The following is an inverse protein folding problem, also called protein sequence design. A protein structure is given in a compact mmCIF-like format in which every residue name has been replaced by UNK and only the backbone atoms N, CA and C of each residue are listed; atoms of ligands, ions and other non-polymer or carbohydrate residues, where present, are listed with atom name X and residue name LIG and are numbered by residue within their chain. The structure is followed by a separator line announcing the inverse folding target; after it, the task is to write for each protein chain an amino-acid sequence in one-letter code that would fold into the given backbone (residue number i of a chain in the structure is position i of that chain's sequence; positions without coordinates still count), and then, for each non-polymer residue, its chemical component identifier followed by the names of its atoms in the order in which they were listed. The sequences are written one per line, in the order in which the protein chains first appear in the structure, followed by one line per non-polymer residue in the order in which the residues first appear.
data_IF_625785744834
#
_entry.id   IF_625785744834
#
_cell.length_a   1.000
_cell.length_b   1.000
_cell.length_c   1.000
_cell.angle_alpha   90.00
_cell.angle_beta   90.00
_cell.angle_gamma   90.00
#
_symmetry.space_group_name_H-M   'P 1'
#
loop_
_entity.id
_entity.type
_entity.pdbx_description
1 polymer ?
#
# COMPACT_ATOMS: atom_id res chain seq x y z
N UNK A 1 5.66 -8.54 -7.49
CA UNK A 1 6.55 -6.57 -7.22
C UNK A 1 7.71 -7.84 -8.99
N UNK A 2 8.02 -7.09 -9.96
CA UNK A 2 8.62 -7.28 -10.89
C UNK A 2 10.20 -5.97 -11.02
N UNK A 3 11.18 -6.66 -10.13
CA UNK A 3 11.90 -5.36 -9.53
C UNK A 3 12.50 -4.96 -10.86
N UNK A 4 12.34 -5.20 -12.13
CA UNK A 4 13.00 -4.27 -13.51
C UNK A 4 11.96 -3.14 -13.81
N UNK A 5 10.78 -3.41 -13.52
CA UNK A 5 9.51 -2.38 -13.64
C UNK A 5 9.65 -1.41 -11.98
N UNK A 6 9.68 -2.03 -11.31
CA UNK A 6 10.28 -0.92 -9.96
C UNK A 6 11.60 -0.17 -10.46
N UNK A 7 12.39 -0.67 -10.77
CA UNK A 7 13.71 -0.10 -11.30
C UNK A 7 13.47 0.60 -12.58
N UNK A 8 12.87 0.59 -13.33
CA UNK A 8 12.71 1.73 -15.02
C UNK A 8 11.63 3.15 -14.68
N UNK A 9 10.73 2.62 -13.20
CA UNK A 9 9.84 3.84 -12.71
C UNK A 9 10.82 4.77 -12.10
N UNK A 10 10.87 4.24 -10.37
CA UNK A 10 11.88 4.86 -9.51
C UNK A 10 13.51 4.82 -9.51
N UNK A 11 14.07 3.95 -10.40
CA UNK A 11 15.47 3.73 -10.42
C UNK A 11 15.76 2.84 -9.00
N UNK A 12 15.12 2.08 -8.20
CA UNK A 12 14.55 1.45 -6.75
C UNK A 12 14.40 -0.26 -7.57
N UNK A 13 14.85 -0.64 -6.68
CA UNK A 13 14.79 -2.87 -6.40
C UNK A 13 13.10 -2.53 -5.68
N UNK A 14 12.49 -3.42 -6.14
CA UNK A 14 11.11 -3.81 -5.78
C UNK A 14 11.03 -3.81 -3.84
N UNK A 15 11.56 -4.04 -3.70
CA UNK A 15 11.55 -3.96 -2.07
C UNK A 15 11.74 -2.37 -1.61
N UNK A 16 12.36 -1.67 -2.27
CA UNK A 16 12.28 -0.12 -1.39
C UNK A 16 10.65 -0.05 -2.12
N UNK A 17 10.28 0.02 -3.51
CA UNK A 17 9.18 0.34 -4.30
C UNK A 17 8.20 -0.28 -3.42
N UNK A 18 7.95 -1.42 -2.85
CA UNK A 18 6.77 -1.89 -1.85
C UNK A 18 6.82 -1.23 -0.74
N UNK A 19 7.63 -0.64 0.15
CA UNK A 19 7.74 -0.14 1.17
C UNK A 19 7.83 1.49 0.85
N UNK A 20 8.11 2.06 -0.17
CA UNK A 20 7.75 3.28 -0.59
C UNK A 20 6.67 3.97 -0.94
N UNK A 21 5.64 3.64 -1.73
CA UNK A 21 4.78 3.57 -2.05
C UNK A 21 3.23 3.50 -0.89
N UNK A 22 3.17 2.45 -0.05
CA UNK A 22 2.77 2.64 1.28
C UNK A 22 2.86 3.99 2.19
N UNK A 23 4.20 4.23 2.36
CA UNK A 23 4.67 5.42 2.92
C UNK A 23 4.23 6.84 2.24
N UNK A 24 3.94 6.59 0.88
CA UNK A 24 3.41 8.18 0.71
C UNK A 24 2.25 8.17 0.21
N UNK A 25 1.43 6.78 0.62
CA UNK A 25 -0.41 6.63 0.21
C UNK A 25 -0.93 7.10 2.10
N UNK A 26 0.42 6.73 2.87
CA UNK A 26 -0.14 7.24 4.12
C UNK A 26 0.22 8.19 4.51
N UNK A 27 1.03 9.32 3.88
CA UNK A 27 1.28 10.46 3.99
C UNK A 27 0.40 11.28 3.26
N UNK A 28 -0.39 10.72 2.19
CA UNK A 28 -1.42 11.54 1.31
C UNK A 28 -2.95 11.16 2.18
N UNK A 29 -2.92 10.20 2.85
CA UNK A 29 -4.25 10.11 3.25
C UNK A 29 -4.08 11.06 4.40
N UNK A 30 -3.01 10.91 5.27
CA UNK A 30 -2.92 12.12 6.32
C UNK A 30 -3.55 13.99 6.24
N UNK A 31 -2.41 14.05 4.61
CA UNK A 31 -2.37 15.36 4.08
C UNK A 31 -4.33 15.53 3.60
N UNK A 32 -4.49 14.38 2.85
CA UNK A 32 -6.37 14.69 2.42
C UNK A 32 -7.19 14.82 3.98
N UNK A 33 -6.84 14.45 5.03
CA UNK A 33 -7.30 14.43 6.20
C UNK A 33 -8.15 13.71 6.28
N UNK A 34 -8.65 12.11 5.61
CA UNK A 34 -9.28 11.44 5.45
C UNK A 34 -8.61 10.32 6.69
N UNK A 35 -7.31 10.17 7.02
CA UNK A 35 -6.84 9.56 8.16
C UNK A 35 -6.12 10.35 9.08
N UNK A 36 -6.80 11.32 9.71
CA UNK A 36 -6.95 12.22 10.50
C UNK A 36 -7.53 12.20 11.89
N UNK A 37 -7.07 11.27 13.22
CA UNK A 37 -7.56 11.41 15.06
C UNK A 37 -6.57 11.95 15.21
N UNK A 38 -6.84 12.41 16.24
CA UNK A 38 -5.66 12.80 17.24
C UNK A 38 -5.21 11.89 18.45
N UNK A 39 -4.01 11.32 18.58
CA UNK A 39 -3.21 10.59 19.38
C UNK A 39 -2.27 9.58 18.39
N UNK A 40 -1.72 8.49 18.78
CA UNK A 40 -1.15 7.56 17.65
C UNK A 40 -1.53 6.21 17.80
N UNK A 41 -1.91 6.08 15.82
CA UNK A 41 -2.51 5.37 15.28
C UNK A 41 -1.85 4.17 14.86
N UNK A 42 -2.13 3.01 14.53
CA UNK A 42 -1.69 1.57 13.54
C UNK A 42 -2.78 2.11 12.22
N UNK A 43 -2.16 1.45 11.31
CA UNK A 43 -2.90 1.37 9.48
C UNK A 43 -4.14 0.95 10.26
N UNK A 44 -4.28 -0.33 10.41
CA UNK A 44 -5.37 -1.13 11.00
C UNK A 44 -6.50 -0.60 11.73
N UNK A 45 -6.17 0.77 12.54
CA UNK A 45 -7.10 1.63 13.49
C UNK A 45 -8.09 2.24 12.26
N UNK A 46 -7.91 2.51 11.21
CA UNK A 46 -8.92 3.54 10.44
C UNK A 46 -9.53 2.98 8.84
N UNK A 47 -10.40 3.36 8.19
CA UNK A 47 -10.74 2.46 7.31
C UNK A 47 -10.11 2.19 5.82
N UNK A 48 -9.32 1.37 5.67
CA UNK A 48 -8.37 0.66 4.84
C UNK A 48 -9.03 0.98 3.08
N UNK A 49 -9.95 1.05 2.86
CA UNK A 49 -11.08 0.96 1.71
C UNK A 49 -10.38 2.04 0.78
N UNK A 50 -9.97 3.60 0.99
CA UNK A 50 -8.92 4.66 0.58
C UNK A 50 -7.86 4.09 -0.04
N UNK A 51 -7.24 3.32 1.10
CA UNK A 51 -5.62 3.05 1.31
C UNK A 51 -5.71 1.93 0.05
N UNK A 52 -6.34 1.08 0.27
CA UNK A 52 -6.67 -0.19 -1.00
C UNK A 52 -6.75 0.29 -1.93
N UNK A 53 -7.81 1.54 -2.30
CA UNK A 53 -7.98 2.17 -3.60
C UNK A 53 -6.62 2.63 -4.30
N UNK A 54 -5.48 3.45 -3.58
CA UNK A 54 -4.75 4.23 -4.10
C UNK A 54 -3.46 3.11 -3.76
N UNK A 55 -3.42 1.91 -3.21
CA UNK A 55 -2.50 0.98 -3.70
C UNK A 55 -2.45 0.54 -5.39
N UNK A 56 -3.94 0.30 -5.86
CA UNK A 56 -3.74 -0.16 -7.33
C UNK A 56 -3.82 1.08 -8.32
N UNK A 57 -3.91 2.10 -8.00
CA UNK A 57 -3.81 3.38 -8.97
C UNK A 57 -1.81 3.62 -8.52
N UNK A 58 -1.43 3.13 -7.35
CA UNK A 58 0.06 3.77 -7.44
C UNK A 58 0.97 2.75 -7.43
N UNK A 59 0.75 1.87 -8.84
CA UNK A 59 1.70 0.70 -9.01
C UNK A 59 1.96 -0.61 -7.84
N UNK A 60 1.02 -1.12 -7.13
CA UNK A 60 0.98 -2.05 -5.96
C UNK A 60 -0.59 -2.93 -6.48
N UNK A 61 -1.01 -3.38 -7.71
CA UNK A 61 -1.84 -4.30 -7.64
C UNK A 61 -2.09 -5.33 -6.59
N UNK A 62 -3.00 -5.33 -5.97
CA UNK A 62 -3.41 -6.72 -4.87
C UNK A 62 -4.83 -7.57 -5.63
N UNK A 63 -4.62 -8.48 -4.96
CA UNK A 63 -5.88 -9.60 -5.33
C UNK A 63 -6.21 -10.36 -3.98
N UNK A 64 -7.39 -10.87 -3.94
CA UNK A 64 -7.73 -11.80 -2.60
C UNK A 64 -7.66 -13.31 -3.38
N UNK A 65 -7.95 -14.46 -2.87
CA UNK A 65 -7.93 -15.43 -2.75
C UNK A 65 -8.67 -16.41 -1.98
N UNK A 66 -9.80 -16.72 -2.61
CA UNK A 66 -10.39 -17.62 -1.65
C UNK A 66 -10.47 -18.70 -1.86
N UNK A 67 -10.87 -19.50 -0.62
CA UNK A 67 -11.21 -21.28 -0.12
C UNK A 67 -9.68 -21.89 -0.93
N UNK A 68 -8.41 -21.35 -0.78
CA UNK A 68 -7.12 -21.93 -0.35
C UNK A 68 -7.19 -22.81 0.83
N UNK A 69 -7.16 -24.16 0.37
CA UNK A 69 -6.55 -25.27 1.29
C UNK A 69 -5.35 -24.68 2.13
N UNK A 70 -4.79 -24.11 3.20
CA UNK A 70 -3.79 -23.80 4.06
C UNK A 70 -3.24 -24.73 4.73
N UNK A 71 -3.48 -25.70 4.75
CA UNK A 71 -2.90 -27.06 5.65
C UNK A 71 -2.81 -28.27 4.70
N UNK A 72 -2.13 -27.64 3.60
CA UNK A 72 -1.23 -28.56 2.37
C UNK A 72 0.13 -28.19 2.23
#
# INVERSE_FOLDING_TARGET
CKHQDAYNETGMQGVSYTTGVPAMIGAMMFVKGIWSKPGVWNLEDFDPDPFMEQLNKQGLPWCEEFGKDLEV
#
